data_IF_351125536251
#
_entry.id   IF_351125536251
#
_cell.length_a   1.000
_cell.length_b   1.000
_cell.length_c   1.000
_cell.angle_alpha   90.00
_cell.angle_beta   90.00
_cell.angle_gamma   90.00
#
_symmetry.space_group_name_H-M   'P 1'
#
loop_
_entity.id
_entity.type
_entity.pdbx_description
1 polymer ?
#
# COMPACT_ATOMS: atom_id res chain seq x y z
N UNK A 1 -5.42 16.10 -1.97
CA UNK A 1 -6.85 16.64 -2.95
C UNK A 1 -7.72 15.05 -2.63
N UNK A 2 -8.98 14.81 -2.74
CA UNK A 2 -9.86 13.94 -2.04
C UNK A 2 -10.79 14.44 -3.39
N UNK A 3 -10.76 12.62 -4.19
CA UNK A 3 -11.71 12.70 -5.67
C UNK A 3 -12.55 12.53 -5.21
N UNK A 4 -14.04 13.24 -6.03
CA UNK A 4 -15.42 12.98 -5.92
C UNK A 4 -15.65 11.49 -5.19
N UNK A 5 -16.44 11.89 -4.29
CA UNK A 5 -16.96 10.41 -4.12
C UNK A 5 -16.40 9.82 -2.57
N UNK A 6 -14.87 10.26 -2.57
CA UNK A 6 -13.68 10.11 -1.54
C UNK A 6 -14.27 10.30 -0.53
N UNK A 7 -13.56 9.62 0.77
CA UNK A 7 -13.51 10.59 2.12
C UNK A 7 -12.17 10.05 2.46
N UNK A 8 -11.55 10.84 4.04
CA UNK A 8 -10.61 10.78 4.18
C UNK A 8 -11.00 9.45 5.47
N UNK A 9 -10.48 8.68 5.95
CA UNK A 9 -10.40 7.80 7.06
C UNK A 9 -9.55 8.61 8.72
N UNK A 10 -11.11 9.21 9.05
CA UNK A 10 -10.15 9.96 9.62
C UNK A 10 -9.49 9.23 11.24
N UNK A 11 -9.95 8.27 11.74
CA UNK A 11 -9.33 6.97 12.95
C UNK A 11 -8.50 6.20 12.17
N UNK A 12 -7.68 6.10 11.48
CA UNK A 12 -7.19 5.44 10.98
C UNK A 12 -5.79 4.80 11.69
N UNK A 13 -5.62 3.46 12.64
CA UNK A 13 -3.99 3.16 12.70
C UNK A 13 -3.05 3.43 12.41
N UNK A 14 -2.14 4.22 12.48
CA UNK A 14 -1.03 4.30 11.72
C UNK A 14 0.14 4.34 12.88
N UNK A 15 1.02 3.59 11.98
CA UNK A 15 2.24 3.23 12.94
C UNK A 15 3.62 4.49 12.61
N UNK A 16 3.92 4.85 14.01
CA UNK A 16 5.04 6.21 14.01
C UNK A 16 6.05 6.58 12.68
N UNK A 17 6.27 5.49 12.34
CA UNK A 17 6.56 5.81 11.11
C UNK A 17 5.98 6.51 10.00
N UNK A 18 4.97 6.24 9.80
CA UNK A 18 3.76 6.92 8.64
C UNK A 18 2.90 7.91 9.42
N UNK A 19 3.34 8.55 10.53
CA UNK A 19 2.38 9.28 10.83
C UNK A 19 2.48 10.55 10.45
N UNK A 20 1.77 11.54 10.07
CA UNK A 20 1.70 12.83 9.56
C UNK A 20 1.80 12.61 7.86
N UNK A 21 2.49 11.20 7.41
CA UNK A 21 2.92 11.50 5.91
C UNK A 21 1.93 10.31 4.86
N UNK A 22 0.75 9.89 5.73
CA UNK A 22 -0.45 8.69 5.34
C UNK A 22 -1.86 9.51 5.16
N UNK A 23 -2.23 9.58 4.28
CA UNK A 23 -3.88 10.07 4.35
C UNK A 23 -4.32 8.68 3.67
N UNK A 24 -5.28 7.96 4.74
CA UNK A 24 -5.90 6.70 3.69
C UNK A 24 -7.55 7.31 3.41
N UNK A 25 -7.86 6.91 2.36
CA UNK A 25 -8.86 7.67 1.71
C UNK A 25 -10.01 6.24 0.91
N UNK A 26 -11.28 6.60 1.36
CA UNK A 26 -11.79 5.55 -0.06
C UNK A 26 -13.31 6.15 -0.05
N UNK A 27 -13.44 5.83 -0.97
CA UNK A 27 -15.06 5.55 -1.57
C UNK A 27 -16.38 4.60 -1.03
N UNK A 28 -15.82 3.77 -0.43
CA UNK A 28 -16.29 2.54 0.34
C UNK A 28 -16.36 2.32 1.40
N UNK A 29 -16.74 0.85 1.49
CA UNK A 29 -16.56 0.26 3.05
C UNK A 29 -14.72 -0.30 3.03
N UNK A 30 -14.41 -0.08 4.03
CA UNK A 30 -12.79 -1.09 4.46
C UNK A 30 -12.91 -2.23 5.60
N UNK A 31 -12.46 -3.17 4.93
CA UNK A 31 -13.15 -4.43 5.16
C UNK A 31 -12.45 -4.78 6.66
N UNK A 32 -12.32 -5.12 7.81
CA UNK A 32 -11.55 -5.74 8.95
C UNK A 32 -10.31 -6.40 8.58
N UNK A 33 -10.58 -7.31 7.53
CA UNK A 33 -9.32 -7.72 6.88
C UNK A 33 -8.25 -6.71 5.85
N UNK A 34 -9.04 -6.00 5.31
CA UNK A 34 -8.17 -5.20 3.99
C UNK A 34 -7.46 -3.81 5.12
N UNK A 35 -8.21 -3.53 6.49
CA UNK A 35 -7.33 -2.83 7.08
C UNK A 35 -6.42 -3.45 8.27
N UNK A 36 -6.69 -4.47 8.36
CA UNK A 36 -5.50 -5.11 9.60
C UNK A 36 -4.23 -5.28 8.47
N UNK A 37 -4.57 -6.12 7.15
CA UNK A 37 -2.95 -6.47 6.39
C UNK A 37 -2.46 -5.23 5.80
N UNK A 38 -3.62 -4.32 5.99
CA UNK A 38 -3.16 -2.53 5.59
C UNK A 38 -1.90 -1.95 7.09
N UNK A 39 -2.47 -2.35 7.93
CA UNK A 39 -1.64 -1.71 9.39
C UNK A 39 -0.31 -2.49 9.58
N UNK A 40 -0.65 -4.17 9.31
CA UNK A 40 0.22 -4.91 9.14
C UNK A 40 1.32 -4.40 8.48
N UNK A 41 1.42 -4.35 7.13
CA UNK A 41 2.04 -3.69 5.51
C UNK A 41 2.66 -2.78 6.15
N UNK A 42 2.11 -1.53 6.75
CA UNK A 42 2.87 -0.42 7.01
C UNK A 42 3.81 -0.75 8.56
N UNK A 43 3.01 -1.99 9.68
CA UNK A 43 3.85 -1.75 10.79
C UNK A 43 5.36 -2.82 10.02
N UNK A 44 5.46 -3.33 9.01
CA UNK A 44 6.57 -3.95 8.37
C UNK A 44 7.30 -3.54 7.69
N UNK A 45 7.00 -2.25 6.93
CA UNK A 45 7.49 -1.71 6.36
C UNK A 45 8.20 0.02 6.83
N UNK A 46 7.33 0.37 8.12
CA UNK A 46 7.94 1.30 9.14
C UNK A 46 9.20 0.66 10.10
N UNK A 47 8.93 -0.32 10.43
CA UNK A 47 10.19 -1.09 11.26
C UNK A 47 11.67 -1.25 9.63
N UNK A 48 11.69 -1.77 9.01
CA UNK A 48 12.34 -1.55 7.94
C UNK A 48 13.06 -0.23 7.51
N UNK A 49 12.24 0.73 6.95
CA UNK A 49 12.62 2.11 7.01
C UNK A 49 13.13 2.74 7.85
N UNK A 50 12.88 2.39 9.15
CA UNK A 50 13.62 3.15 10.56
C UNK A 50 15.32 2.54 10.37
N UNK A 51 15.15 0.89 10.46
CA UNK A 51 16.45 0.20 10.18
C UNK A 51 17.21 0.61 8.95
N UNK A 52 16.84 0.90 7.69
CA UNK A 52 17.11 1.99 6.91
C UNK A 52 16.73 2.32 6.40
N UNK A 53 16.52 3.42 6.15
CA UNK A 53 15.99 4.69 6.08
C UNK A 53 16.10 4.98 4.37
N UNK A 54 14.89 5.66 4.02
CA UNK A 54 15.09 5.83 2.41
C UNK A 54 15.63 6.87 2.12
N UNK A 55 16.15 7.30 1.16
CA UNK A 55 17.41 8.28 0.12
C UNK A 55 16.92 9.10 0.30
N UNK A 56 15.67 9.59 0.15
CA UNK A 56 14.67 10.86 0.43
C UNK A 56 13.53 10.78 1.50
N UNK A 57 13.11 12.14 1.86
CA UNK A 57 11.99 11.26 3.23
C UNK A 57 10.83 11.33 2.21
N UNK A 58 10.02 10.39 2.93
CA UNK A 58 8.63 10.28 2.50
C UNK A 58 7.95 11.21 2.09
N UNK A 59 7.05 12.04 1.24
CA UNK A 59 6.39 13.13 1.04
C UNK A 59 5.07 12.26 1.44
N UNK A 60 4.12 13.63 1.84
CA UNK A 60 2.32 12.86 2.05
C UNK A 60 1.71 12.06 1.02
N UNK A 61 1.83 10.72 1.43
CA UNK A 61 0.69 9.94 0.16
C UNK A 61 -0.44 9.73 0.91
N UNK A 62 -1.42 9.57 -0.40
CA UNK A 62 -2.65 9.11 -0.36
C UNK A 62 -2.96 7.82 -0.75
N UNK A 63 -3.49 7.02 0.18
CA UNK A 63 -3.67 5.63 -0.36
C UNK A 63 -4.68 5.39 -0.31
N UNK A 64 -5.47 5.16 -1.37
CA UNK A 64 -7.16 4.83 -2.21
C UNK A 64 -7.06 3.14 -1.87
N UNK A 65 -8.46 2.58 -0.88
CA UNK A 65 -8.91 2.15 -1.43
C UNK A 65 -10.38 1.88 -1.95
N UNK A 66 -10.39 1.24 -3.04
CA UNK A 66 -11.61 1.85 -4.15
C UNK A 66 -12.25 0.58 -3.92
N UNK A 67 -14.13 0.63 -4.04
CA UNK A 67 -14.62 -0.16 -3.94
C UNK A 67 -15.55 0.20 -5.14
N UNK A 68 -15.44 1.50 -6.13
CA UNK A 68 -15.36 1.73 -7.47
C UNK A 68 -14.64 1.54 -8.57
N UNK A 69 -14.96 0.78 -9.67
CA UNK A 69 -13.75 0.82 -10.91
C UNK A 69 -13.44 1.88 -11.65
N UNK A 70 -13.99 3.35 -10.70
CA UNK A 70 -13.57 3.92 -11.41
C UNK A 70 -13.59 5.51 -10.21
N UNK A 71 -12.36 6.55 -10.75
CA UNK A 71 -11.94 7.42 -9.81
C UNK A 71 -11.63 9.07 -10.86
N UNK A 72 -12.36 10.07 -10.20
CA UNK A 72 -12.14 10.65 -10.66
C UNK A 72 -11.73 12.00 -9.84
N UNK A 73 -10.01 12.69 -10.40
CA UNK A 73 -9.29 14.12 -9.92
C UNK A 73 -9.93 14.95 -10.40
N UNK A 74 -10.41 16.13 -9.81
CA UNK A 74 -10.63 17.22 -9.98
C UNK A 74 -9.74 18.48 -10.05
N UNK A 75 -9.20 18.99 -10.81
CA UNK A 75 -8.22 20.13 -9.91
C UNK A 75 -9.24 22.05 -10.24
N UNK A 76 -8.96 22.90 -9.47
CA UNK A 76 -9.80 24.13 -8.93
C UNK A 76 -9.43 24.50 -10.24
N UNK A 77 -9.99 25.54 -10.80
CA UNK A 77 -10.27 26.57 -12.25
C UNK A 77 -8.89 27.37 -12.58
N UNK A 78 -7.92 27.33 -10.84
CA UNK A 78 -6.68 28.29 -11.13
C UNK A 78 -5.28 27.56 -10.44
N UNK A 79 -5.44 26.38 -11.22
CA UNK A 79 -3.87 25.62 -11.17
C UNK A 79 -2.92 25.82 -12.24
N UNK A 80 -1.63 25.54 -11.94
CA UNK A 80 -0.81 25.50 -13.36
C UNK A 80 0.38 24.51 -13.46
N UNK A 81 -0.64 23.34 -12.35
CA UNK A 81 0.31 21.94 -12.02
C UNK A 81 -0.04 21.70 -10.74
N UNK A 82 0.02 20.34 -10.40
CA UNK A 82 -0.92 19.48 -9.39
C UNK A 82 0.55 18.35 -9.22
N UNK A 83 0.87 17.99 -8.53
CA UNK A 83 1.80 16.42 -7.79
C UNK A 83 1.50 15.80 -7.11
N UNK A 84 0.84 14.54 -7.65
CA UNK A 84 -0.10 13.65 -6.33
C UNK A 84 0.54 12.85 -6.46
N UNK A 85 1.24 12.23 -4.83
CA UNK A 85 1.64 11.01 -4.81
C UNK A 85 0.70 9.54 -4.50
N UNK A 86 0.37 8.84 -4.82
CA UNK A 86 -0.89 8.06 -4.79
C UNK A 86 -0.67 6.09 -4.71
N UNK A 87 -0.66 5.42 -3.81
CA UNK A 87 -1.10 4.01 -3.60
C UNK A 87 -2.51 3.94 -4.14
N UNK A 88 -3.06 3.05 -4.88
CA UNK A 88 -4.37 2.96 -5.37
C UNK A 88 -4.63 1.02 -4.79
N UNK A 89 -5.35 0.83 -4.08
CA UNK A 89 -5.81 -0.73 -4.00
C UNK A 89 -6.97 -0.88 -5.00
N UNK A 90 -7.28 -1.70 -5.62
CA UNK A 90 -8.77 -1.71 -6.06
C UNK A 90 -9.51 -3.23 -5.70
N UNK A 91 -9.76 -2.38 -4.24
CA UNK A 91 -10.44 -3.63 -3.53
C UNK A 91 -11.98 -4.49 -4.12
N UNK A 92 -12.80 -3.35 -5.17
CA UNK A 92 -13.33 -4.07 -5.83
C UNK A 92 -13.09 -5.77 -6.67
N UNK A 93 -12.16 -5.53 -7.09
CA UNK A 93 -11.54 -6.62 -8.09
C UNK A 93 -10.88 -7.51 -6.88
N UNK A 94 -9.88 -7.44 -6.08
CA UNK A 94 -9.91 -8.25 -4.95
C UNK A 94 -10.38 -9.01 -4.32
N UNK A 95 -12.18 -8.53 -3.70
CA UNK A 95 -12.78 -9.13 -3.50
C UNK A 95 -13.36 -9.98 -4.59
N UNK A 96 -13.89 -9.60 -5.75
CA UNK A 96 -14.37 -10.61 -6.70
C UNK A 96 -13.51 -11.67 -7.41
N UNK A 97 -12.25 -11.53 -7.20
CA UNK A 97 -11.37 -12.42 -6.89
C UNK A 97 -10.86 -13.08 -5.95
N UNK A 98 -11.76 -12.97 -4.99
CA UNK A 98 -11.49 -13.29 -3.66
C UNK A 98 -9.63 -13.87 -3.15
N UNK A 99 -9.31 -12.38 -3.26
CA UNK A 99 -7.69 -12.81 -2.88
C UNK A 99 -7.77 -12.63 -1.80
N UNK A 100 -6.61 -13.39 -1.09
CA UNK A 100 -6.63 -13.98 -0.09
C UNK A 100 -5.85 -12.78 0.64
N UNK A 101 -6.07 -13.57 2.34
CA UNK A 101 -4.96 -11.98 3.33
C UNK A 101 -3.58 -11.63 2.98
N UNK A 102 -3.26 -12.94 2.31
CA UNK A 102 -1.62 -12.96 2.15
C UNK A 102 -1.10 -12.41 1.21
N UNK A 103 -2.04 -12.19 -0.18
CA UNK A 103 -1.56 -11.52 -1.17
C UNK A 103 -1.79 -10.25 -1.00
N UNK A 104 -3.50 -9.80 -0.28
CA UNK A 104 -3.36 -8.58 0.25
C UNK A 104 -2.34 -7.86 0.58
N UNK A 105 -1.36 -8.69 1.88
CA UNK A 105 -0.63 -8.38 2.80
C UNK A 105 0.84 -7.69 2.00
N UNK A 106 1.36 -9.13 0.77
CA UNK A 106 2.38 -8.73 -0.31
C UNK A 106 2.04 -7.37 -0.93
N UNK A 107 1.49 -7.27 -1.78
CA UNK A 107 0.68 -6.73 -2.47
C UNK A 107 1.03 -5.24 -2.16
N UNK A 108 0.42 -5.28 -0.53
CA UNK A 108 0.64 -3.47 -0.02
C UNK A 108 1.80 -3.30 0.32
N UNK A 109 2.85 -4.38 1.09
CA UNK A 109 4.15 -3.89 1.14
C UNK A 109 4.80 -3.74 -0.26
N UNK A 110 4.44 -3.99 -1.44
CA UNK A 110 4.91 -3.64 -2.59
C UNK A 110 5.32 -2.52 -3.02
N UNK A 111 4.19 -1.78 -3.01
CA UNK A 111 3.06 -0.50 -3.46
C UNK A 111 4.05 0.58 -2.09
N UNK A 112 3.61 -0.36 -0.95
CA UNK A 112 4.76 1.02 0.27
C UNK A 112 5.72 0.79 0.05
N UNK A 113 6.63 -0.26 -0.42
CA UNK A 113 8.30 -0.23 -1.19
C UNK A 113 8.09 0.70 -2.04
N UNK A 114 7.79 0.67 -3.07
CA UNK A 114 7.48 1.48 -4.27
C UNK A 114 7.58 3.05 -3.64
N UNK A 115 6.29 3.59 -2.80
CA UNK A 115 6.70 4.60 -2.61
C UNK A 115 7.70 5.26 -1.69
N UNK A 116 8.01 4.63 -0.65
CA UNK A 116 9.02 4.46 0.59
C UNK A 116 10.42 4.53 -0.03
N UNK A 117 10.68 3.70 -0.67
CA UNK A 117 12.32 3.81 -1.18
C UNK A 117 12.27 4.20 -3.02
N UNK A 118 11.29 4.67 -3.85
CA UNK A 118 11.11 5.26 -5.55
C UNK A 118 11.56 3.96 -6.05
N UNK A 119 11.64 2.74 -5.52
CA UNK A 119 12.18 1.87 -6.49
C UNK A 119 10.79 1.39 -7.36
N UNK A 120 11.09 1.10 -8.81
CA UNK A 120 10.39 1.27 -10.11
C UNK A 120 9.63 -0.29 -9.98
N UNK A 121 9.13 -0.58 -10.45
CA UNK A 121 8.70 -2.69 -11.04
C UNK A 121 10.25 -3.00 -11.45
N UNK A 122 10.42 -4.33 -10.81
CA UNK A 122 10.95 -5.27 -11.79
C UNK A 122 11.50 -6.13 -10.39
N UNK A 123 12.99 -6.49 -10.62
CA UNK A 123 13.83 -7.32 -9.48
C UNK A 123 14.24 -6.93 -8.37
N UNK A 124 14.24 -5.76 -7.90
CA UNK A 124 14.57 -4.95 -6.95
C UNK A 124 13.65 -4.57 -6.18
N UNK A 125 12.40 -4.49 -6.93
CA UNK A 125 11.29 -4.31 -6.12
C UNK A 125 10.81 -5.67 -4.75
N UNK A 126 11.08 -6.76 -5.45
CA UNK A 126 11.04 -7.87 -5.31
C UNK A 126 11.81 -8.61 -3.80
N UNK A 127 13.27 -8.07 -4.12
CA UNK A 127 14.26 -8.28 -3.22
C UNK A 127 14.07 -7.55 -2.04
N UNK A 128 13.30 -6.14 -2.70
CA UNK A 128 13.18 -5.35 -0.91
C UNK A 128 11.84 -6.05 -0.19
N UNK A 129 10.98 -6.32 -0.83
CA UNK A 129 9.58 -7.26 -0.67
C UNK A 129 10.17 -8.31 0.57
N UNK A 130 10.73 -9.01 -0.15
CA UNK A 130 11.70 -10.09 0.31
C UNK A 130 12.31 -9.74 1.98
N UNK A 131 13.21 -8.74 1.79
CA UNK A 131 13.96 -7.99 3.37
C UNK A 131 12.87 -7.79 4.11
N UNK A 132 11.64 -7.07 3.75
CA UNK A 132 11.08 -6.34 4.74
C UNK A 132 10.19 -7.93 5.13
N UNK A 133 9.88 -9.30 4.88
CA UNK A 133 9.26 -10.23 5.20
C UNK A 133 10.49 -11.31 6.49
N UNK A 134 11.83 -10.78 5.84
CA UNK A 134 12.85 -11.40 6.33
C UNK A 134 13.42 -10.77 7.44
N UNK A 135 12.82 -10.05 7.94
CA UNK A 135 13.01 -9.67 9.15
C UNK A 135 11.93 -9.82 10.20
N UNK A 136 11.13 -10.97 10.18
CA UNK A 136 10.36 -11.51 10.96
C UNK A 136 10.17 -12.89 10.64
N UNK A 137 11.41 -13.47 10.42
CA UNK A 137 11.72 -15.20 10.52
C UNK A 137 10.52 -15.88 11.44
N UNK A 138 9.79 -15.19 12.67
CA UNK A 138 9.20 -16.21 13.34
C UNK A 138 7.81 -16.12 12.74
N UNK A 139 7.83 -15.50 12.15
CA UNK A 139 6.26 -15.04 11.47
C UNK A 139 6.00 -15.34 10.32
N UNK A 140 7.12 -15.42 9.46
CA UNK A 140 6.84 -15.33 8.11
C UNK A 140 8.14 -16.62 7.35
N UNK A 141 7.52 -17.52 6.90
CA UNK A 141 8.57 -19.01 6.14
C UNK A 141 9.72 -18.21 4.59
N UNK A 142 10.89 -18.29 4.54
CA UNK A 142 11.61 -18.13 3.84
C UNK A 142 11.15 -17.52 2.28
N UNK A 143 10.30 -18.76 1.79
CA UNK A 143 9.69 -19.13 0.64
C UNK A 143 8.01 -18.10 0.41
N UNK A 144 7.57 -17.64 1.57
CA UNK A 144 6.35 -16.63 1.70
C UNK A 144 6.48 -15.92 0.71
N UNK A 145 7.00 -14.90 0.38
CA UNK A 145 6.93 -13.87 -0.62
C UNK A 145 7.12 -14.45 -2.27
N UNK A 146 7.56 -15.57 -2.27
CA UNK A 146 8.03 -16.34 -3.71
C UNK A 146 6.62 -17.25 -3.91
N UNK A 147 6.33 -18.20 -3.08
CA UNK A 147 4.73 -18.62 -2.94
C UNK A 147 3.93 -17.90 -3.37
N UNK A 148 3.38 -16.71 -2.87
CA UNK A 148 2.84 -15.63 -3.11
C UNK A 148 3.06 -14.73 -4.11
N UNK A 149 3.64 -15.13 -4.82
CA UNK A 149 4.02 -14.17 -6.40
C UNK A 149 3.50 -15.12 -7.06
N UNK A 150 4.10 -16.73 -7.21
CA UNK A 150 3.33 -17.55 -8.10
C UNK A 150 1.81 -17.66 -8.06
N UNK A 151 1.34 -17.53 -6.76
CA UNK A 151 -0.24 -17.36 -6.70
C UNK A 151 -0.91 -16.19 -7.23
N UNK A 152 -0.17 -15.22 -7.17
CA UNK A 152 -0.71 -13.95 -8.25
C UNK A 152 -0.44 -14.47 -9.97
N UNK A 153 0.62 -14.63 -10.17
CA UNK A 153 0.77 -14.88 -11.63
C UNK A 153 0.09 -15.97 -11.79
N UNK A 154 -0.70 -16.57 -11.47
CA UNK A 154 -1.63 -17.52 -11.84
C UNK A 154 -3.02 -16.89 -12.17
N UNK A 155 -3.58 -15.63 -11.71
CA UNK A 155 -4.88 -14.94 -11.26
C UNK A 155 -4.55 -13.92 -12.33
N UNK A 156 -3.49 -13.38 -13.00
CA UNK A 156 -3.24 -12.78 -13.93
C UNK A 156 -3.36 -13.42 -15.64
#
# INVERSE_FOLDING_TARGET
MIPKGCHVVDNFNVPDFFVDKIAVVTDGIITDIESTMFYLAMGLVGMKAEASPPPIPLLGLNVYFLENESITFSLDEDVFGCFHQAIIFPVWNWRERGLTSETMLVIMVEELCHAVWLIPDGPLIEEKVREIFEQQPDQFSPDFVTDVYKKIDRMT
#
